data_IF_575934025886
#
_entry.id   IF_575934025886
#
_cell.length_a   1.000
_cell.length_b   1.000
_cell.length_c   1.000
_cell.angle_alpha   90.00
_cell.angle_beta   90.00
_cell.angle_gamma   90.00
#
_symmetry.space_group_name_H-M   'P 1'
#
loop_
_entity.id
_entity.type
_entity.pdbx_description
1 polymer ?
#
# COMPACT_ATOMS: atom_id res chain seq x y z
N UNK A 1 36.75 -0.95 36.12
CA UNK A 1 35.27 -0.71 36.52
C UNK A 1 34.50 -0.17 35.34
N UNK A 2 35.15 0.85 34.29
CA UNK A 2 34.64 1.83 33.66
C UNK A 2 34.90 1.28 31.91
N UNK A 3 35.32 0.21 31.52
CA UNK A 3 34.80 -0.36 30.52
C UNK A 3 33.64 -0.97 30.09
N UNK A 4 33.20 -1.75 31.09
CA UNK A 4 31.60 -2.60 30.93
C UNK A 4 30.35 -1.49 30.45
N UNK A 5 30.23 -0.49 31.06
CA UNK A 5 29.02 -0.03 30.68
C UNK A 5 28.91 0.97 28.96
N UNK A 6 30.25 1.06 28.34
CA UNK A 6 29.88 0.90 27.04
C UNK A 6 29.10 0.34 26.19
N UNK A 7 29.13 -1.38 26.80
CA UNK A 7 29.06 -2.61 25.54
C UNK A 7 28.00 -2.46 25.49
N UNK A 8 27.11 -2.55 26.84
CA UNK A 8 25.55 -2.11 27.04
C UNK A 8 24.58 -1.45 26.36
N UNK A 9 25.24 -0.06 26.21
CA UNK A 9 24.86 0.87 25.72
C UNK A 9 24.43 0.26 23.96
N UNK A 10 25.48 -0.03 23.31
CA UNK A 10 25.51 0.13 22.01
C UNK A 10 24.39 -1.36 21.38
N UNK A 11 24.46 -2.16 22.29
CA UNK A 11 23.24 -3.04 22.15
C UNK A 11 22.21 -3.27 22.02
N UNK A 12 21.70 -1.89 23.05
CA UNK A 12 20.46 -1.90 22.93
C UNK A 12 19.42 -1.01 21.67
N UNK A 13 20.85 -0.25 21.02
CA UNK A 13 20.87 0.61 19.91
C UNK A 13 20.61 -0.24 18.95
N UNK A 14 20.97 -1.34 18.52
CA UNK A 14 20.59 -1.85 17.38
C UNK A 14 19.22 -3.21 17.37
N UNK A 15 18.96 -3.33 19.03
CA UNK A 15 17.36 -4.49 19.08
C UNK A 15 16.55 -2.99 18.74
N UNK A 16 16.47 -2.27 18.94
CA UNK A 16 15.61 -0.37 18.82
C UNK A 16 15.40 -0.50 17.40
N UNK A 17 16.38 -0.80 15.97
CA UNK A 17 16.25 -0.29 15.00
C UNK A 17 15.62 -2.17 14.17
N UNK A 18 16.29 -2.91 14.55
CA UNK A 18 15.24 -3.94 13.85
C UNK A 18 14.09 -4.37 14.41
N UNK A 19 13.12 -3.76 15.66
CA UNK A 19 12.24 -3.71 16.32
C UNK A 19 11.16 -2.87 15.38
N UNK A 20 11.67 -1.74 14.74
CA UNK A 20 10.74 -0.78 14.21
C UNK A 20 10.87 -1.36 12.93
N UNK A 21 11.53 -1.84 11.82
CA UNK A 21 11.49 -2.48 11.01
C UNK A 21 10.25 -3.79 10.65
N UNK A 22 10.78 -4.44 11.65
CA UNK A 22 9.93 -5.74 12.09
C UNK A 22 8.02 -5.46 11.79
N UNK A 23 8.03 -4.14 13.42
CA UNK A 23 6.56 -3.64 12.97
C UNK A 23 6.07 -3.16 11.97
N UNK A 24 6.94 -2.01 11.31
CA UNK A 24 6.42 -1.74 10.23
C UNK A 24 5.78 -2.51 8.91
N UNK A 25 6.92 -3.66 8.92
CA UNK A 25 6.83 -4.64 7.80
C UNK A 25 4.97 -5.27 8.11
N UNK A 26 5.28 -5.73 9.71
CA UNK A 26 3.81 -6.02 9.63
C UNK A 26 2.19 -5.53 9.61
N UNK A 27 2.81 -4.25 10.44
CA UNK A 27 1.62 -2.86 9.55
C UNK A 27 1.41 -3.07 8.60
N UNK A 28 2.50 -3.00 7.10
CA UNK A 28 2.03 -2.78 6.13
C UNK A 28 1.65 -4.03 5.45
N UNK A 29 1.52 -5.18 5.74
CA UNK A 29 1.29 -6.66 5.88
C UNK A 29 -0.32 -6.22 5.89
N UNK A 30 -0.65 -6.30 7.32
CA UNK A 30 -1.61 -5.92 7.67
C UNK A 30 -2.91 -4.99 7.18
N UNK A 31 -2.27 -3.72 6.35
CA UNK A 31 -2.95 -2.93 6.21
C UNK A 31 -4.07 -3.19 5.01
N UNK A 32 -3.60 -3.25 4.22
CA UNK A 32 -4.48 -4.04 2.85
C UNK A 32 -5.37 -5.28 2.96
N UNK A 33 -5.41 -6.01 4.27
CA UNK A 33 -6.57 -7.05 4.44
C UNK A 33 -7.35 -6.14 4.75
N UNK A 34 -6.89 -4.99 6.21
CA UNK A 34 -7.93 -4.88 6.64
C UNK A 34 -8.66 -4.00 5.54
N UNK A 35 -8.09 -3.29 4.89
CA UNK A 35 -8.55 -1.97 4.04
C UNK A 35 -9.61 -2.57 2.99
N UNK A 36 -9.64 -3.56 2.76
CA UNK A 36 -10.35 -4.28 1.46
C UNK A 36 -11.41 -5.44 2.01
N UNK A 37 -11.48 -5.24 3.42
CA UNK A 37 -12.16 -6.16 4.73
C UNK A 37 -13.89 -5.81 4.29
N UNK A 38 -14.50 -6.37 5.20
CA UNK A 38 -15.93 -5.79 6.05
C UNK A 38 -15.97 -4.81 6.60
N UNK A 39 -14.78 -4.27 7.15
CA UNK A 39 -14.86 -3.34 8.06
C UNK A 39 -13.51 -2.67 7.63
N UNK A 40 -13.28 -1.77 7.18
CA UNK A 40 -11.89 -0.69 7.05
C UNK A 40 -11.58 0.09 7.62
N UNK A 41 -12.25 0.29 8.72
CA UNK A 41 -12.07 1.09 10.06
C UNK A 41 -11.09 0.68 10.66
N UNK A 42 -10.57 -0.53 10.62
CA UNK A 42 -10.01 -1.02 11.75
C UNK A 42 -8.11 -0.58 10.93
N UNK A 43 -7.94 -0.58 9.05
CA UNK A 43 -7.40 -0.51 8.94
C UNK A 43 -6.69 1.35 9.23
N UNK A 44 -7.95 2.16 9.47
CA UNK A 44 -7.71 3.38 9.40
C UNK A 44 -7.19 3.63 10.76
N UNK A 45 -7.13 2.88 12.00
CA UNK A 45 -6.19 3.38 13.09
C UNK A 45 -4.32 3.19 12.94
N UNK A 46 -4.41 2.38 11.55
CA UNK A 46 -2.97 2.35 11.62
C UNK A 46 -2.64 3.52 10.70
N UNK A 47 -3.84 4.14 10.55
CA UNK A 47 -2.92 5.47 9.48
C UNK A 47 -2.74 6.87 10.57
N UNK A 48 -1.66 7.51 10.15
CA UNK A 48 -1.37 8.84 10.67
C UNK A 48 -2.60 9.95 10.66
N UNK A 49 -2.94 10.45 11.20
CA UNK A 49 -3.87 11.81 10.78
C UNK A 49 -3.52 12.67 9.41
N UNK A 50 -2.10 12.92 9.37
CA UNK A 50 -1.82 13.43 7.81
C UNK A 50 -1.38 12.71 6.79
N UNK A 51 -2.51 11.25 6.97
CA UNK A 51 -1.87 10.45 5.74
C UNK A 51 -2.39 10.73 4.46
N UNK A 52 -1.80 9.96 3.41
CA UNK A 52 -1.33 10.47 2.32
C UNK A 52 -1.86 8.93 1.57
N UNK A 53 -2.67 8.57 0.52
CA UNK A 53 -2.58 7.92 -0.53
C UNK A 53 -2.42 8.49 -1.79
N UNK A 54 -1.07 7.86 -2.79
CA UNK A 54 -1.28 7.85 -4.00
C UNK A 54 -1.09 7.21 -5.32
N UNK A 55 -2.08 6.68 -6.15
CA UNK A 55 -1.98 6.22 -7.28
C UNK A 55 -1.54 6.27 -8.04
N UNK A 56 -0.17 5.83 -8.20
CA UNK A 56 0.88 6.11 -9.47
C UNK A 56 1.02 6.07 -10.78
N UNK A 57 0.74 6.31 -11.82
CA UNK A 57 0.66 6.31 -12.94
C UNK A 57 0.35 7.37 -13.70
N UNK A 58 0.02 7.18 -15.05
CA UNK A 58 -0.38 8.03 -16.05
C UNK A 58 -2.08 8.08 -16.75
N UNK A 59 -2.82 7.50 -15.82
CA UNK A 59 -4.07 7.16 -16.15
C UNK A 59 -4.83 8.34 -15.38
N UNK A 60 -6.67 8.43 -15.32
CA UNK A 60 -7.39 9.68 -15.18
C UNK A 60 -7.16 9.15 -13.80
N UNK A 61 -7.14 8.47 -13.17
CA UNK A 61 -7.08 8.33 -11.40
C UNK A 61 -5.85 8.68 -11.22
N UNK A 62 -4.64 8.64 -11.61
CA UNK A 62 -3.30 8.84 -11.02
C UNK A 62 -2.86 9.96 -10.45
N UNK A 63 -1.44 10.13 -9.50
CA UNK A 63 -1.14 11.00 -9.14
C UNK A 63 -1.99 12.22 -8.30
N UNK A 64 -3.41 11.99 -8.08
CA UNK A 64 -4.09 12.25 -7.00
C UNK A 64 -3.74 12.08 -5.60
N UNK A 65 -3.13 13.35 -4.88
CA UNK A 65 -3.31 12.62 -3.70
C UNK A 65 -4.80 12.82 -2.40
N UNK A 66 -5.02 11.49 -1.88
CA UNK A 66 -6.03 10.75 -1.02
C UNK A 66 -6.03 11.15 0.41
N UNK A 67 -6.18 12.48 1.22
CA UNK A 67 -6.13 11.98 2.45
C UNK A 67 -6.65 10.68 2.86
N UNK A 68 -6.42 10.72 4.41
CA UNK A 68 -6.92 9.92 5.14
C UNK A 68 -8.45 9.84 4.94
N UNK A 69 -9.40 9.96 5.04
CA UNK A 69 -10.58 10.49 5.12
C UNK A 69 -11.41 10.21 3.58
N UNK A 70 -10.95 10.69 2.58
CA UNK A 70 -11.08 10.76 1.06
C UNK A 70 -10.34 8.97 0.40
N UNK A 71 -9.17 8.56 1.62
CA UNK A 71 -9.01 7.07 0.71
C UNK A 71 -10.19 6.16 1.75
N UNK A 72 -10.83 6.35 2.49
CA UNK A 72 -11.38 5.65 3.40
C UNK A 72 -13.40 5.80 2.62
N UNK A 73 -13.37 7.15 2.40
CA UNK A 73 -14.81 7.42 2.09
C UNK A 73 -15.10 7.13 0.97
N UNK A 74 -13.60 7.84 -0.25
CA UNK A 74 -14.23 7.77 -1.46
C UNK A 74 -13.57 6.75 -2.34
N UNK A 75 -11.60 6.73 -2.26
CA UNK A 75 -11.15 5.66 -3.01
C UNK A 75 -11.70 4.26 -2.80
N UNK A 76 -11.82 4.06 -2.10
CA UNK A 76 -12.44 2.47 -1.59
C UNK A 76 -13.38 2.10 -1.94
N UNK A 77 -14.46 2.51 -1.76
CA UNK A 77 -15.73 2.41 -1.68
C UNK A 77 -16.15 3.07 -3.90
N UNK A 78 -16.05 4.14 -4.02
CA UNK A 78 -16.03 4.75 -5.05
C UNK A 78 -15.34 4.69 -6.62
N UNK A 79 -14.08 4.30 -6.62
CA UNK A 79 -13.24 4.20 -7.31
C UNK A 79 -12.90 2.84 -7.02
N UNK A 80 -12.57 2.32 -5.99
CA UNK A 80 -12.26 0.67 -6.09
C UNK A 80 -13.36 -0.37 -6.56
N UNK A 81 -14.17 -0.12 -5.52
CA UNK A 81 -15.96 -0.77 -5.25
C UNK A 81 -16.44 -0.86 -6.63
N UNK A 82 -15.91 0.40 -7.43
CA UNK A 82 -16.83 0.34 -8.68
C UNK A 82 -16.41 -0.88 -9.51
N UNK A 83 -14.65 -0.08 -9.49
CA UNK A 83 -14.28 -0.11 -10.67
C UNK A 83 -14.07 -2.13 -10.49
N UNK A 84 -14.17 -2.54 -9.56
CA UNK A 84 -14.04 -4.44 -9.46
C UNK A 84 -14.93 -4.75 -8.07
N UNK A 85 -16.04 -4.82 -9.10
CA UNK A 85 -17.50 -4.86 -8.11
C UNK A 85 -17.55 -6.27 -7.51
N UNK A 86 -16.76 -7.24 -7.97
CA UNK A 86 -16.41 -8.55 -7.15
C UNK A 86 -14.97 -8.11 -5.93
N UNK A 87 -15.01 -7.59 -6.05
CA UNK A 87 -13.47 -7.31 -4.83
C UNK A 87 -11.81 -7.69 -5.41
N UNK A 88 -10.81 -8.28 -5.07
CA UNK A 88 -9.88 -8.47 -5.20
C UNK A 88 -9.12 -8.65 -4.01
N UNK A 89 -8.44 -10.15 -4.55
CA UNK A 89 -7.24 -11.19 -3.56
C UNK A 89 -6.08 -10.60 -4.50
N UNK A 90 -5.52 -9.97 -2.81
CA UNK A 90 -4.31 -9.59 -3.12
C UNK A 90 -3.32 -10.68 -2.46
N UNK A 91 -2.08 -11.24 -2.68
CA UNK A 91 -1.32 -11.74 -2.17
C UNK A 91 -0.05 -11.58 -2.22
N UNK A 92 0.69 -10.92 -1.01
CA UNK A 92 2.11 -10.72 -0.74
C UNK A 92 3.31 -11.77 -1.31
N UNK A 93 3.77 -11.37 -2.25
CA UNK A 93 4.86 -12.48 -2.95
C UNK A 93 6.30 -12.03 -2.67
N UNK A 94 6.90 -10.90 -1.96
CA UNK A 94 7.94 -9.82 -1.14
C UNK A 94 7.59 -8.72 -0.71
N UNK A 95 8.73 -8.68 0.48
CA UNK A 95 8.22 -7.33 1.79
C UNK A 95 10.15 -7.13 1.55
N UNK A 96 10.38 -5.46 0.99
CA UNK A 96 11.21 -5.13 1.07
C UNK A 96 11.53 -3.66 2.24
N UNK A 97 12.17 -3.82 3.41
CA UNK A 97 12.12 -2.84 3.94
C UNK A 97 13.25 -2.35 5.23
N UNK A 98 13.31 -1.05 4.54
CA UNK A 98 14.76 -0.43 5.44
C UNK A 98 13.84 0.49 7.10
N UNK A 99 14.84 1.52 7.36
CA UNK A 99 14.29 2.35 8.57
C UNK A 99 13.52 3.70 7.74
N UNK A 100 13.45 3.72 6.50
CA UNK A 100 12.66 4.71 5.24
C UNK A 100 11.66 4.28 5.09
N UNK A 101 11.49 2.94 4.62
CA UNK A 101 10.30 2.16 4.96
C UNK A 101 10.04 1.09 4.30
N UNK A 102 8.23 0.45 4.02
CA UNK A 102 8.18 -0.92 3.91
C UNK A 102 8.11 -0.46 2.21
N UNK A 103 8.71 -1.76 1.06
CA UNK A 103 7.79 -2.02 -0.29
C UNK A 103 7.23 -3.31 -0.06
N UNK A 104 6.14 -3.48 -0.92
CA UNK A 104 5.17 -4.78 -0.25
C UNK A 104 4.69 -4.74 -2.07
N UNK A 105 5.42 -6.00 -2.45
CA UNK A 105 5.33 -6.66 -3.75
C UNK A 105 4.09 -7.73 -3.60
N UNK A 106 3.25 -7.63 -4.43
CA UNK A 106 1.49 -8.14 -4.61
C UNK A 106 1.23 -8.51 -5.80
N UNK A 107 0.50 -9.90 -5.77
CA UNK A 107 -0.41 -10.59 -6.90
C UNK A 107 -1.67 -10.08 -6.91
N UNK A 108 -2.04 -9.48 -7.43
CA UNK A 108 -3.83 -9.26 -7.71
C UNK A 108 -4.84 -10.24 -8.62
N UNK A 109 -5.71 -10.68 -8.04
CA UNK A 109 -6.71 -11.16 -8.87
C UNK A 109 -7.93 -10.95 -8.73
N UNK A 110 -8.42 -10.75 -9.57
CA UNK A 110 -9.70 -9.82 -9.84
C UNK A 110 -10.52 -9.57 -11.35
N UNK A 111 -12.00 -9.92 -11.15
CA UNK A 111 -12.45 -9.31 -12.26
C UNK A 111 -12.87 -7.67 -12.34
N UNK A 112 -12.10 -7.03 -13.50
CA UNK A 112 -12.70 -5.78 -13.37
C UNK A 112 -14.10 -5.22 -14.32
N UNK A 113 -14.10 -4.26 -13.92
CA UNK A 113 -15.49 -3.69 -14.96
C UNK A 113 -15.32 -4.21 -16.81
N UNK A 114 -14.55 -4.71 -16.92
CA UNK A 114 -14.31 -4.78 -18.78
C UNK A 114 -13.03 -6.36 -18.55
N UNK A 115 -13.11 -7.30 -17.83
CA UNK A 115 -12.83 -8.26 -17.82
C UNK A 115 -11.32 -8.64 -16.84
N UNK A 116 -10.84 -9.71 -17.04
CA UNK A 116 -10.13 -9.80 -16.10
C UNK A 116 -9.20 -9.19 -15.86
N UNK A 117 -8.70 -8.92 -14.41
CA UNK A 117 -7.71 -7.59 -13.93
C UNK A 117 -6.59 -8.82 -12.79
N UNK A 118 -6.02 -9.09 -13.23
CA UNK A 118 -4.91 -9.89 -12.56
C UNK A 118 -3.12 -8.72 -12.87
N UNK A 119 -3.36 -7.93 -11.84
CA UNK A 119 -2.52 -6.61 -11.95
C UNK A 119 -1.14 -7.54 -11.22
N UNK A 120 -0.01 -6.38 -11.17
CA UNK A 120 1.31 -6.80 -10.08
C UNK A 120 0.85 -5.43 -9.62
N UNK A 121 1.64 -5.45 -7.93
CA UNK A 121 1.51 -3.94 -7.15
C UNK A 121 3.05 -3.88 -6.78
N UNK A 122 3.24 -3.40 -6.79
CA UNK A 122 4.27 -2.29 -5.42
C UNK A 122 3.38 -1.42 -4.56
N UNK A 123 3.26 -1.08 -2.81
CA UNK A 123 3.15 -0.55 -2.54
C UNK A 123 4.36 0.03 -1.90
N UNK A 124 4.47 1.03 -1.77
CA UNK A 124 5.49 1.94 -1.27
C UNK A 124 4.98 2.82 0.33
N UNK A 125 5.06 1.90 1.43
CA UNK A 125 4.84 2.49 2.78
C UNK A 125 5.65 3.74 3.71
N UNK A 126 5.50 4.84 4.00
CA UNK A 126 6.34 5.41 4.71
C UNK A 126 5.18 5.47 6.40
N UNK A 127 6.41 5.68 7.29
CA UNK A 127 5.51 5.76 8.23
C UNK A 127 6.53 7.15 9.42
N UNK A 128 5.02 7.61 10.10
CA UNK A 128 5.62 8.28 11.42
C UNK A 128 4.78 8.22 12.30
N UNK A 129 5.56 8.80 13.63
CA UNK A 129 4.88 8.20 15.07
C UNK A 129 4.30 7.34 15.07
N UNK A 130 4.82 5.89 14.59
CA UNK A 130 4.27 4.74 14.32
C UNK A 130 3.21 4.27 13.41
N UNK A 131 2.59 5.07 13.16
CA UNK A 131 1.73 4.73 11.94
C UNK A 131 2.20 4.79 10.89
N UNK A 132 1.30 4.52 9.36
CA UNK A 132 0.70 4.72 8.01
C UNK A 132 1.16 6.14 7.82
N UNK A 133 2.13 6.78 7.16
CA UNK A 133 2.14 8.00 6.70
C UNK A 133 1.71 8.60 5.67
N UNK A 134 2.20 7.64 4.42
CA UNK A 134 1.97 7.52 3.45
C UNK A 134 2.09 6.42 2.70
N UNK A 135 0.93 6.06 1.84
CA UNK A 135 1.04 4.82 0.60
C UNK A 135 1.10 5.52 -0.80
N UNK A 136 2.52 5.24 -1.75
CA UNK A 136 2.34 4.92 -3.49
C UNK A 136 2.28 3.85 -3.85
N UNK A 137 0.85 3.41 -4.35
CA UNK A 137 0.56 2.33 -5.46
C UNK A 137 1.23 2.48 -6.54
N UNK A 138 2.10 1.68 -7.40
CA UNK A 138 2.82 1.59 -8.52
C UNK A 138 1.89 0.01 -8.98
N UNK A 139 1.25 0.19 -10.23
CA UNK A 139 0.99 -1.12 -10.90
C UNK A 139 0.39 -1.63 -12.65
N UNK A 140 0.02 -1.70 -13.04
CA UNK A 140 -0.02 -1.73 -14.72
C UNK A 140 -1.10 -0.74 -15.32
N UNK A 141 -0.44 0.67 -15.52
CA UNK A 141 -1.24 1.41 -16.37
C UNK A 141 -2.32 0.80 -17.62
N UNK A 142 -1.31 -0.03 -18.37
CA UNK A 142 -1.86 -0.38 -19.38
C UNK A 142 -3.28 -1.60 -18.82
N UNK A 143 -3.38 -2.10 -17.85
CA UNK A 143 -4.72 -2.99 -17.16
C UNK A 143 -5.30 -2.39 -16.91
N UNK A 144 -5.04 -1.23 -16.02
CA UNK A 144 -6.45 -0.19 -15.16
C UNK A 144 -6.71 0.41 -16.69
N UNK A 145 -6.13 1.31 -17.85
CA UNK A 145 -6.52 1.84 -18.78
C UNK A 145 -7.79 0.44 -19.85
N UNK A 146 -7.30 -0.22 -19.95
CA UNK A 146 -8.05 -1.57 -20.32
C UNK A 146 -9.37 -2.37 -19.72
N UNK A 147 -8.81 -2.43 -18.64
CA UNK A 147 -9.84 -3.39 -17.89
C UNK A 147 -10.67 -2.53 -17.08
N UNK A 148 -10.36 -1.32 -16.32
CA UNK A 148 -10.74 -0.50 -15.60
C UNK A 148 -12.05 0.65 -15.93
N UNK A 149 -10.95 1.13 -17.33
CA UNK A 149 -11.79 2.51 -18.14
C UNK A 149 -12.20 2.10 -19.76
N UNK A 150 -12.42 0.22 -20.06
CA UNK A 150 -12.84 -0.18 -21.42
C UNK A 150 -11.94 1.25 -22.66
N UNK A 151 -10.74 1.21 -22.17
CA UNK A 151 -9.52 1.88 -23.15
C UNK A 151 -9.50 0.49 -24.25
N UNK A 152 -8.48 0.94 -25.51
CA UNK A 152 -8.22 -0.15 -26.99
C UNK A 152 -7.17 0.56 -27.01
N UNK A 153 -6.29 -0.55 -27.14
CA UNK A 153 -4.99 -0.93 -28.28
C UNK A 153 -5.22 -0.48 -29.62
N UNK A 154 -4.60 0.46 -30.01
CA UNK A 154 -4.89 0.94 -31.23
C UNK A 154 -3.41 0.62 -31.92
N UNK A 155 -3.06 -0.57 -33.25
CA UNK A 155 -1.67 -0.65 -33.22
C UNK A 155 -1.11 0.83 -34.23
N UNK A 156 -0.07 1.10 -34.21
CA UNK A 156 0.26 2.30 -34.88
C UNK A 156 0.44 2.20 -35.85
N UNK A 157 0.31 2.45 -37.62
CA UNK A 157 0.90 2.59 -38.67
C UNK A 157 2.33 2.33 -38.78
#
# INVERSE_FOLDING_TARGET
MKQFINLCALAILFTACSSNVDANKKMAGDFLDLALSANPLDAQELTHPDFKFVFMGNTEISNIPYDRDAYFDYWLPEVVGKLLPTGITLTTTDMIADDDGVAVIMEGDAEGINGEYDNKYVFVYKFKDGKIFSIHEYNSDLLVATRLYKNKLVPSD
#
